data_IF_276663579595
#
_entry.id   IF_276663579595
#
_cell.length_a   1.000
_cell.length_b   1.000
_cell.length_c   1.000
_cell.angle_alpha   90.00
_cell.angle_beta   90.00
_cell.angle_gamma   90.00
#
_symmetry.space_group_name_H-M   'P 1'
#
loop_
_entity.id
_entity.type
_entity.pdbx_description
1 polymer ?
#
# COMPACT_ATOMS: atom_id res chain seq x y z
N UNK A 1 34.26 44.63 10.38
CA UNK A 1 35.52 43.86 10.45
C UNK A 1 35.32 42.58 9.45
N UNK A 2 36.56 42.96 7.93
CA UNK A 2 35.86 41.79 6.63
C UNK A 2 36.98 40.91 6.77
N UNK A 3 36.19 39.57 6.99
CA UNK A 3 37.50 38.52 6.60
C UNK A 3 37.19 38.21 5.26
N UNK A 4 38.35 37.72 4.49
CA UNK A 4 38.77 37.55 3.01
C UNK A 4 38.67 35.90 3.40
N UNK A 5 37.63 35.30 2.12
CA UNK A 5 38.15 34.06 1.76
C UNK A 5 38.65 33.82 0.95
N UNK A 6 40.26 32.69 1.29
CA UNK A 6 41.27 32.20 0.31
C UNK A 6 40.54 30.90 -0.13
N UNK A 7 39.88 30.99 -1.61
CA UNK A 7 40.36 29.76 -2.16
C UNK A 7 41.47 28.84 -2.67
N UNK A 8 41.60 28.02 -2.36
CA UNK A 8 42.83 27.23 -2.60
C UNK A 8 41.98 26.01 -3.45
N UNK A 9 42.78 26.36 -5.07
CA UNK A 9 42.76 25.15 -6.19
C UNK A 9 43.43 24.36 -6.30
N UNK A 10 43.64 23.21 -6.11
CA UNK A 10 44.56 21.67 -6.29
C UNK A 10 43.62 21.30 -7.42
N UNK A 11 44.82 21.62 -7.87
CA UNK A 11 44.55 20.61 -10.03
C UNK A 11 45.05 19.27 -9.17
N UNK A 12 44.94 18.47 -9.59
CA UNK A 12 45.96 17.34 -9.56
C UNK A 12 45.56 16.41 -10.93
N UNK A 13 47.06 16.41 -11.71
CA UNK A 13 46.80 15.68 -12.93
C UNK A 13 46.70 14.20 -12.61
N UNK A 14 46.08 13.45 -13.76
CA UNK A 14 45.83 12.16 -13.88
C UNK A 14 46.97 11.58 -15.02
N UNK A 15 48.08 10.88 -14.23
CA UNK A 15 48.78 10.06 -15.24
C UNK A 15 48.07 8.26 -15.79
N UNK A 16 47.69 8.52 -16.67
CA UNK A 16 47.21 7.18 -17.37
C UNK A 16 48.38 6.58 -17.53
N UNK A 17 48.00 4.88 -16.52
CA UNK A 17 49.00 3.87 -16.61
C UNK A 17 48.20 2.69 -17.21
N UNK A 18 48.72 2.14 -18.37
CA UNK A 18 48.37 1.20 -19.10
C UNK A 18 48.89 0.04 -18.59
N UNK A 19 47.89 -0.78 -17.87
CA UNK A 19 48.19 -1.87 -17.27
C UNK A 19 47.75 -2.97 -18.41
N UNK A 20 48.82 -3.78 -19.03
CA UNK A 20 48.30 -4.72 -20.13
C UNK A 20 48.07 -6.32 -19.04
N UNK A 21 46.48 -6.45 -18.87
CA UNK A 21 46.18 -7.70 -18.08
C UNK A 21 46.50 -9.07 -18.99
N UNK A 22 47.05 -10.08 -18.60
CA UNK A 22 47.10 -11.04 -19.97
C UNK A 22 45.93 -12.10 -19.78
N UNK A 23 45.55 -12.25 -21.49
CA UNK A 23 44.41 -12.88 -21.25
C UNK A 23 44.16 -14.73 -20.72
N UNK A 24 43.53 -14.44 -19.42
CA UNK A 24 43.01 -16.09 -19.11
C UNK A 24 42.13 -17.12 -19.91
N UNK A 25 42.15 -18.03 -20.56
CA UNK A 25 41.17 -18.35 -21.34
C UNK A 25 40.81 -20.04 -20.24
N UNK A 26 39.77 -19.74 -19.08
CA UNK A 26 38.81 -20.62 -18.66
C UNK A 26 37.81 -20.76 -19.15
N UNK A 27 36.79 -21.96 -19.15
CA UNK A 27 35.81 -22.55 -19.81
C UNK A 27 34.39 -21.69 -19.33
N UNK A 28 34.18 -20.92 -20.16
CA UNK A 28 32.95 -20.37 -19.69
C UNK A 28 31.68 -21.14 -19.57
N UNK A 29 31.62 -21.09 -18.34
CA UNK A 29 30.67 -21.73 -17.24
C UNK A 29 29.11 -20.82 -17.66
N UNK A 30 28.77 -21.07 -18.36
CA UNK A 30 26.80 -21.04 -18.93
C UNK A 30 26.31 -20.79 -16.98
N UNK A 31 26.41 -19.40 -16.75
CA UNK A 31 25.55 -18.72 -15.80
C UNK A 31 23.96 -19.00 -16.40
N UNK A 32 23.16 -19.99 -16.21
CA UNK A 32 21.98 -20.05 -15.93
C UNK A 32 21.24 -19.17 -14.97
N UNK A 33 20.95 -17.86 -15.63
CA UNK A 33 20.03 -16.64 -14.98
C UNK A 33 18.88 -17.83 -14.58
N UNK A 34 18.92 -18.50 -13.24
CA UNK A 34 17.30 -18.74 -12.86
C UNK A 34 16.00 -17.79 -12.43
N UNK A 35 15.64 -17.57 -13.59
CA UNK A 35 14.25 -16.89 -13.93
C UNK A 35 13.50 -17.57 -12.19
N UNK A 36 13.30 -16.52 -11.29
CA UNK A 36 12.61 -17.25 -10.19
C UNK A 36 11.07 -17.20 -11.07
N UNK A 37 10.39 -17.76 -11.51
CA UNK A 37 9.38 -17.85 -12.20
C UNK A 37 8.68 -17.35 -10.90
N UNK A 38 8.16 -16.03 -10.97
CA UNK A 38 6.87 -16.07 -10.39
C UNK A 38 5.36 -16.21 -10.43
N UNK A 39 5.08 -17.38 -9.52
CA UNK A 39 4.13 -17.72 -9.84
C UNK A 39 2.71 -16.93 -10.26
N UNK A 40 2.53 -17.07 -11.70
CA UNK A 40 1.30 -16.58 -12.45
C UNK A 40 0.73 -16.90 -11.34
N UNK A 41 -0.84 -16.00 -10.98
CA UNK A 41 -1.55 -16.46 -10.30
C UNK A 41 -2.29 -16.63 -11.70
N UNK A 42 -3.07 -17.85 -11.49
CA UNK A 42 -3.76 -18.66 -12.78
C UNK A 42 -4.51 -16.81 -12.99
N UNK A 43 -4.46 -16.74 -14.07
CA UNK A 43 -5.99 -16.05 -14.73
C UNK A 43 -7.69 -16.50 -14.26
N UNK A 44 -7.93 -17.26 -13.37
CA UNK A 44 -9.22 -18.05 -13.35
C UNK A 44 -9.73 -16.96 -11.92
N UNK A 45 -8.77 -16.25 -11.40
CA UNK A 45 -9.65 -15.33 -9.97
C UNK A 45 -10.23 -14.27 -10.59
N UNK A 46 -10.56 -13.89 -11.63
CA UNK A 46 -11.52 -12.92 -12.28
C UNK A 46 -10.97 -11.48 -11.28
N UNK A 47 -11.86 -10.12 -11.99
CA UNK A 47 -11.01 -9.01 -11.84
C UNK A 47 -10.00 -8.12 -12.39
N UNK A 48 -9.54 -7.19 -12.03
CA UNK A 48 -8.57 -6.61 -12.88
C UNK A 48 -7.42 -6.16 -12.06
N UNK A 49 -6.13 -6.96 -11.83
CA UNK A 49 -5.17 -6.28 -11.40
C UNK A 49 -4.36 -5.14 -11.73
N UNK A 50 -4.39 -4.51 -10.63
CA UNK A 50 -3.51 -2.92 -10.88
C UNK A 50 -2.87 -3.02 -9.28
N UNK A 51 -1.65 -1.50 -9.80
CA UNK A 51 -1.23 -1.28 -8.65
C UNK A 51 -1.70 0.42 -7.87
N UNK A 52 -1.44 0.16 -6.75
CA UNK A 52 -1.96 1.53 -5.50
C UNK A 52 -1.34 1.69 -4.61
N UNK A 53 -1.04 2.74 -3.84
CA UNK A 53 -0.56 3.34 -2.85
C UNK A 53 -2.05 2.79 -1.89
N UNK A 54 -1.22 1.52 -1.03
CA UNK A 54 -1.97 1.59 0.24
C UNK A 54 -1.22 1.99 1.53
N UNK A 55 -2.22 2.41 2.17
CA UNK A 55 -2.10 3.03 3.58
C UNK A 55 -3.17 2.16 4.99
N UNK A 56 -2.98 2.55 5.96
CA UNK A 56 -3.96 1.86 6.97
C UNK A 56 -4.33 2.54 7.93
N UNK A 57 -5.82 2.51 8.34
CA UNK A 57 -6.17 3.73 9.14
C UNK A 57 -6.56 3.30 10.82
N UNK A 58 -6.94 2.97 11.58
CA UNK A 58 -7.56 2.08 12.91
C UNK A 58 -8.47 3.08 13.46
N UNK A 59 -8.88 2.06 14.33
CA UNK A 59 -9.89 2.56 15.39
C UNK A 59 -9.40 3.90 16.73
N UNK A 60 -7.85 3.70 16.61
CA UNK A 60 -7.51 5.15 17.32
C UNK A 60 -7.15 6.57 16.27
N UNK A 61 -7.23 6.31 15.31
CA UNK A 61 -7.20 7.36 14.31
C UNK A 61 -8.25 7.82 12.99
N UNK A 62 -9.01 6.55 13.33
CA UNK A 62 -10.78 7.10 12.37
C UNK A 62 -11.57 8.63 12.90
N UNK A 63 -12.19 8.67 12.20
CA UNK A 63 -12.85 10.08 12.21
C UNK A 63 -14.27 9.59 12.35
N UNK A 64 -14.63 10.13 14.06
CA UNK A 64 -13.66 10.36 15.00
C UNK A 64 -13.08 9.44 15.77
N UNK A 65 -12.00 9.92 16.59
CA UNK A 65 -11.12 8.97 16.88
C UNK A 65 -11.58 7.96 17.81
N UNK A 66 -11.29 6.96 18.52
CA UNK A 66 -11.44 6.20 19.31
C UNK A 66 -13.11 5.93 18.93
N UNK A 67 -13.66 5.11 17.22
CA UNK A 67 -14.56 4.67 16.80
C UNK A 67 -14.25 3.87 15.40
N UNK A 68 -15.02 3.18 15.05
CA UNK A 68 -15.36 2.58 14.12
C UNK A 68 -16.23 2.92 13.18
N UNK A 69 -16.56 4.27 13.13
CA UNK A 69 -17.66 4.58 12.24
C UNK A 69 -16.93 4.47 10.46
N UNK A 70 -17.97 4.38 9.89
CA UNK A 70 -17.94 4.09 8.40
C UNK A 70 -19.21 5.01 7.31
N UNK A 71 -18.23 5.99 6.24
CA UNK A 71 -19.55 6.69 6.14
C UNK A 71 -20.36 6.25 4.87
N UNK A 72 -19.95 4.88 4.31
CA UNK A 72 -21.13 3.93 3.35
C UNK A 72 -20.60 2.59 4.07
N UNK A 73 -21.78 2.62 4.47
CA UNK A 73 -22.14 0.96 4.95
C UNK A 73 -22.39 0.36 3.84
N UNK A 74 -22.09 -1.07 3.71
CA UNK A 74 -22.53 -2.03 2.50
C UNK A 74 -23.00 -3.55 3.05
N UNK A 75 -21.86 -3.88 3.93
CA UNK A 75 -21.92 -5.52 4.73
C UNK A 75 -21.62 -4.92 5.75
N UNK A 76 -21.02 -4.09 6.63
CA UNK A 76 -20.72 -3.71 7.58
C UNK A 76 -21.12 -2.23 8.18
N UNK A 77 -22.13 -2.34 9.40
CA UNK A 77 -22.45 -1.38 9.75
C UNK A 77 -21.24 -0.25 11.06
N UNK A 78 -20.11 -1.02 10.75
CA UNK A 78 -18.87 -0.18 11.26
C UNK A 78 -17.64 -0.58 10.92
N UNK A 79 -16.47 -0.19 10.64
CA UNK A 79 -15.04 -0.92 9.97
C UNK A 79 -14.42 -1.89 10.69
N UNK A 80 -14.31 -3.15 10.05
CA UNK A 80 -13.84 -4.07 10.54
C UNK A 80 -13.72 -5.33 9.46
N UNK A 81 -14.22 -6.65 9.58
CA UNK A 81 -13.92 -7.40 8.45
C UNK A 81 -12.51 -8.50 9.18
N UNK A 82 -12.61 -9.83 8.68
CA UNK A 82 -11.44 -10.90 9.08
C UNK A 82 -10.85 -10.36 7.36
N UNK A 83 -10.81 -9.91 6.62
CA UNK A 83 -10.29 -10.52 5.33
C UNK A 83 -10.92 -11.69 4.78
N UNK A 84 -11.73 -12.33 4.76
CA UNK A 84 -12.43 -13.56 3.69
C UNK A 84 -12.76 -12.90 2.77
N UNK A 85 -13.97 -13.90 1.84
CA UNK A 85 -14.59 -12.78 0.78
C UNK A 85 -16.00 -12.62 1.48
N UNK A 86 -16.18 -13.10 1.94
CA UNK A 86 -17.74 -13.08 2.69
C UNK A 86 -17.53 -11.94 3.51
N UNK A 87 -16.41 -11.89 4.54
CA UNK A 87 -16.22 -10.64 5.63
C UNK A 87 -15.13 -10.17 5.45
N UNK A 88 -15.27 -9.11 4.40
CA UNK A 88 -13.83 -8.12 4.14
C UNK A 88 -13.76 -7.08 4.70
N UNK A 89 -12.14 -7.28 4.91
CA UNK A 89 -12.06 -5.57 5.85
C UNK A 89 -12.47 -4.81 5.04
N UNK A 90 -13.16 -3.36 5.93
CA UNK A 90 -13.32 -2.33 5.48
C UNK A 90 -12.04 -1.53 4.93
N UNK A 91 -12.49 -0.99 3.54
CA UNK A 91 -11.66 0.30 2.99
C UNK A 91 -12.18 1.39 2.48
N UNK A 92 -11.23 2.42 2.79
CA UNK A 92 -11.78 3.94 2.97
C UNK A 92 -10.42 4.17 1.70
N UNK A 93 -11.45 5.16 0.97
CA UNK A 93 -10.96 5.45 -0.57
C UNK A 93 -11.20 6.88 -0.98
N UNK A 94 -10.36 7.66 -1.43
CA UNK A 94 -10.67 9.14 -1.80
C UNK A 94 -12.13 9.77 -2.71
N UNK A 95 -12.41 10.44 -2.31
CA UNK A 95 -13.18 11.40 -2.83
C UNK A 95 -13.45 12.73 -2.97
N UNK A 96 -14.21 13.33 -3.95
CA UNK A 96 -14.61 14.31 -4.41
C UNK A 96 -15.71 14.85 -3.70
N UNK A 97 -15.33 16.31 -2.84
CA UNK A 97 -17.11 16.86 -2.17
C UNK A 97 -17.12 17.96 -3.01
N UNK A 98 -18.33 18.32 -3.15
CA UNK A 98 -19.44 18.50 -4.69
C UNK A 98 -20.67 19.14 -3.58
N UNK A 99 -20.91 20.74 -3.35
CA UNK A 99 -22.46 20.85 -2.65
C UNK A 99 -22.62 20.19 -1.70
N UNK A 100 -21.86 19.55 -1.02
CA UNK A 100 -22.07 18.81 0.23
C UNK A 100 -22.45 17.18 -0.03
N UNK A 101 -22.17 17.02 -1.56
CA UNK A 101 -22.21 15.50 -2.34
C UNK A 101 -20.69 15.06 -2.19
N UNK A 102 -20.23 13.61 -1.76
CA UNK A 102 -19.45 13.14 -1.59
C UNK A 102 -19.68 12.15 -3.28
N UNK A 103 -18.69 12.50 -4.14
CA UNK A 103 -18.56 11.21 -5.23
C UNK A 103 -17.12 10.35 -4.72
N UNK A 104 -17.61 9.33 -4.44
CA UNK A 104 -15.78 8.13 -4.15
C UNK A 104 -15.04 7.62 -5.65
N UNK A 105 -13.76 7.55 -5.31
CA UNK A 105 -12.70 7.25 -6.32
C UNK A 105 -13.21 5.82 -6.72
N UNK A 106 -13.79 5.33 -5.91
CA UNK A 106 -14.59 3.44 -6.14
C UNK A 106 -15.39 3.55 -5.46
N UNK A 107 -16.64 3.22 -6.41
CA UNK A 107 -17.72 2.91 -5.63
C UNK A 107 -18.42 2.21 -4.28
N UNK A 108 -18.83 2.05 -3.69
CA UNK A 108 -18.64 1.44 -2.49
C UNK A 108 -19.67 -0.11 -2.47
N UNK A 109 -18.65 -1.14 -1.83
CA UNK A 109 -19.60 -2.16 -2.21
C UNK A 109 -18.03 -2.30 -3.63
N UNK A 110 -17.22 -1.94 -4.21
CA UNK A 110 -16.08 -2.76 -4.87
C UNK A 110 -15.05 -3.37 -3.73
N UNK A 111 -14.92 -4.29 -3.97
CA UNK A 111 -14.24 -5.39 -3.96
C UNK A 111 -12.81 -5.24 -4.32
N UNK A 112 -11.64 -5.72 -2.97
CA UNK A 112 -9.95 -5.47 -3.52
C UNK A 112 -9.79 -6.66 -3.17
N UNK A 113 -8.55 -7.47 -3.36
CA UNK A 113 -7.94 -8.66 -3.00
C UNK A 113 -6.32 -7.76 -3.20
N UNK A 114 -5.63 -7.81 -1.91
CA UNK A 114 -4.73 -7.42 -1.48
C UNK A 114 -3.81 -8.84 -0.95
N UNK A 115 -2.94 -8.60 -2.04
CA UNK A 115 -2.62 -10.20 -2.09
C UNK A 115 -1.07 -9.98 -1.06
N UNK A 116 -0.25 -8.88 -0.79
CA UNK A 116 0.61 -8.92 0.64
C UNK A 116 0.11 -9.11 1.66
N UNK A 117 -1.74 -8.71 1.69
CA UNK A 117 -2.01 -9.08 2.85
C UNK A 117 -2.48 -10.22 3.04
N UNK A 118 -2.55 -11.16 2.16
CA UNK A 118 -3.84 -12.35 1.85
C UNK A 118 -5.02 -11.91 2.22
N UNK A 119 -5.74 -10.31 1.95
CA UNK A 119 -7.15 -10.23 2.30
C UNK A 119 -7.92 -9.65 1.65
N UNK A 120 -9.18 -10.13 1.26
CA UNK A 120 -10.15 -9.60 0.79
C UNK A 120 -10.34 -8.23 1.50
N UNK A 121 -10.75 -7.16 0.70
CA UNK A 121 -11.30 -6.07 1.48
C UNK A 121 -12.30 -5.14 0.51
N UNK A 122 -13.49 -4.39 0.90
CA UNK A 122 -14.43 -3.88 0.36
C UNK A 122 -14.50 -2.16 0.82
N UNK A 123 -15.15 -1.56 -0.20
CA UNK A 123 -15.02 -0.15 0.16
C UNK A 123 -16.15 0.02 0.74
N UNK A 124 -16.09 0.55 1.85
CA UNK A 124 -17.38 0.92 2.85
C UNK A 124 -17.06 1.84 3.83
N UNK A 125 -16.09 2.93 3.12
CA UNK A 125 -15.40 4.35 3.76
C UNK A 125 -14.58 4.91 2.78
N UNK A 126 -14.14 6.98 3.74
CA UNK A 126 -14.20 7.58 2.90
C UNK A 126 -12.62 7.74 3.40
N UNK A 127 -12.21 8.10 2.60
CA UNK A 127 -10.54 8.65 3.23
C UNK A 127 -10.36 10.13 2.50
N UNK A 128 -10.13 11.07 3.59
CA UNK A 128 -9.84 12.63 3.45
C UNK A 128 -11.10 13.27 3.98
N UNK A 129 -10.38 14.30 5.34
CA UNK A 129 -11.53 14.81 6.19
C UNK A 129 -11.51 16.65 5.26
N UNK A 130 -12.53 17.06 6.29
CA UNK A 130 -12.75 18.63 6.12
C UNK A 130 -13.66 19.04 4.82
N UNK A 131 -13.53 19.72 4.29
CA UNK A 131 -14.29 21.06 2.90
C UNK A 131 -14.48 20.18 1.40
N UNK A 132 -12.28 20.04 1.33
CA UNK A 132 -11.99 20.06 -0.05
C UNK A 132 -11.37 18.41 0.10
N UNK A 133 -11.63 17.76 -0.06
CA UNK A 133 -11.18 15.99 -0.03
C UNK A 133 -10.37 15.92 -0.76
N UNK A 134 -10.70 16.54 -1.95
CA UNK A 134 -10.11 16.17 -3.51
C UNK A 134 -8.88 16.85 -3.58
N UNK A 135 -8.53 17.62 -2.09
CA UNK A 135 -6.91 18.24 -2.63
C UNK A 135 -6.14 17.73 -1.61
N UNK A 136 -6.59 16.64 -0.88
CA UNK A 136 -6.12 15.85 -0.10
C UNK A 136 -5.22 14.46 -1.02
N UNK A 137 -3.99 13.48 -0.08
CA UNK A 137 -3.84 12.44 -0.95
C UNK A 137 -4.15 11.57 -1.47
N UNK A 138 -5.25 11.31 -0.62
CA UNK A 138 -6.88 9.93 -0.52
C UNK A 138 -7.12 10.07 -2.19
N UNK A 139 -7.28 11.47 -2.50
CA UNK A 139 -8.03 11.32 -3.84
C UNK A 139 -6.90 11.77 -4.82
N UNK A 140 -5.31 12.72 -4.67
CA UNK A 140 -4.70 12.84 -5.53
C UNK A 140 -4.21 11.42 -6.01
N UNK A 141 -3.98 10.76 -4.82
CA UNK A 141 -2.89 9.65 -5.08
C UNK A 141 -1.56 9.77 -5.06
N UNK A 142 -0.80 9.03 -5.20
CA UNK A 142 0.60 8.89 -4.86
C UNK A 142 1.25 8.27 -6.59
N UNK A 143 1.99 9.43 -7.00
CA UNK A 143 2.85 8.78 -8.40
C UNK A 143 1.69 8.41 -9.33
N UNK A 144 0.83 9.09 -9.41
CA UNK A 144 -0.33 8.60 -10.23
C UNK A 144 -1.04 7.45 -10.57
N UNK A 145 -0.67 6.76 -8.82
CA UNK A 145 -1.37 5.22 -8.90
C UNK A 145 -2.86 5.97 -7.93
N UNK A 146 -4.09 5.23 -7.80
CA UNK A 146 -4.98 5.77 -6.98
C UNK A 146 -4.05 5.23 -5.52
N UNK A 147 -4.78 5.96 -4.47
CA UNK A 147 -4.56 5.85 -2.67
C UNK A 147 -6.06 4.64 -1.95
N UNK A 148 -5.43 4.07 -1.67
CA UNK A 148 -6.81 3.29 -1.15
C UNK A 148 -5.82 2.98 0.90
N UNK A 149 -7.19 2.83 1.43
CA UNK A 149 -6.69 3.19 2.95
C UNK A 149 -7.25 2.07 3.59
N UNK A 150 -6.65 0.92 3.96
CA UNK A 150 -7.01 -0.49 5.19
C UNK A 150 -7.61 0.05 6.37
N UNK A 151 -8.49 -0.35 6.92
CA UNK A 151 -8.91 -0.66 8.40
C UNK A 151 -7.98 -1.75 8.88
N UNK A 152 -7.18 -1.46 10.23
CA UNK A 152 -6.12 -2.32 10.81
C UNK A 152 -6.91 -2.82 11.47
N UNK A 153 -7.97 -2.53 12.26
CA UNK A 153 -8.75 -2.76 13.73
C UNK A 153 -8.03 -2.00 14.74
N UNK A 154 -7.48 -2.44 16.26
CA UNK A 154 -6.57 -1.82 17.11
C UNK A 154 -7.96 -1.65 18.10
N UNK A 155 -8.69 -1.67 18.72
CA UNK A 155 -9.88 -1.39 19.18
C UNK A 155 -9.18 -2.21 20.90
N UNK A 156 -8.99 -3.64 20.25
CA UNK A 156 -8.43 -4.29 21.28
C UNK A 156 -6.99 -4.87 21.11
N UNK A 157 -6.33 -3.79 20.47
CA UNK A 157 -4.88 -3.65 20.35
C UNK A 157 -3.94 -2.81 21.15
N UNK A 158 -2.89 -2.57 21.27
CA UNK A 158 -1.73 -1.79 21.78
C UNK A 158 -1.87 -0.71 20.66
N UNK A 159 -2.03 0.73 21.34
CA UNK A 159 -2.01 2.01 19.74
C UNK A 159 -0.93 2.16 19.29
N UNK A 160 0.45 1.88 19.87
CA UNK A 160 1.65 1.89 19.26
C UNK A 160 1.82 0.54 18.18
N UNK A 161 1.85 -0.77 18.80
CA UNK A 161 1.41 -1.60 17.85
C UNK A 161 1.18 -1.28 16.61
N UNK A 162 -0.47 -0.89 17.05
CA UNK A 162 -1.66 -0.81 15.93
C UNK A 162 -0.72 0.30 14.93
N UNK A 163 -0.51 1.59 15.15
CA UNK A 163 -0.04 2.61 14.43
C UNK A 163 1.39 1.91 13.68
N UNK A 164 2.39 0.56 14.27
CA UNK A 164 3.52 0.29 13.88
C UNK A 164 2.74 -0.56 12.74
N UNK A 165 1.63 -1.30 12.85
CA UNK A 165 1.20 -2.19 11.81
C UNK A 165 0.61 -1.52 10.69
N UNK A 166 0.16 -0.22 10.63
CA UNK A 166 -0.02 0.88 9.35
C UNK A 166 1.58 1.10 8.64
N UNK A 167 2.25 1.57 9.63
CA UNK A 167 3.29 1.48 8.55
C UNK A 167 3.93 0.57 7.85
N UNK A 168 3.84 -0.65 8.70
CA UNK A 168 4.58 -1.60 8.31
C UNK A 168 4.07 -2.22 6.84
N UNK A 169 2.89 -1.72 6.79
CA UNK A 169 1.59 -2.47 5.27
C UNK A 169 1.68 -1.52 4.20
N UNK A 170 2.27 -0.03 4.84
CA UNK A 170 1.86 1.32 3.79
C UNK A 170 3.04 1.06 2.54
N UNK A 171 2.13 1.48 1.54
CA UNK A 171 3.32 1.44 -0.07
C UNK A 171 2.37 1.08 -0.94
N UNK A 172 3.68 1.00 -1.97
CA UNK A 172 2.94 0.68 -3.64
C UNK A 172 2.71 -1.13 -3.64
N UNK A 173 1.52 -1.47 -3.61
CA UNK A 173 1.04 -2.78 -3.81
C UNK A 173 0.27 -3.42 -4.98
N UNK A 174 0.23 -4.42 -5.74
CA UNK A 174 -0.76 -4.81 -6.47
C UNK A 174 -1.95 -5.52 -5.63
N UNK A 175 -2.81 -5.24 -5.96
CA UNK A 175 -4.54 -5.57 -6.10
C UNK A 175 -4.98 -6.21 -7.21
N UNK A 176 -5.83 -6.90 -6.68
CA UNK A 176 -7.19 -7.07 -7.50
C UNK A 176 -8.04 -6.96 -7.32
N UNK A 177 -9.11 -6.09 -8.49
CA UNK A 177 -10.29 -5.18 -8.06
C UNK A 177 -11.22 -6.44 -8.84
N UNK A 178 -12.26 -6.41 -7.78
CA UNK A 178 -13.62 -7.09 -8.11
C UNK A 178 -12.78 -8.58 -8.13
N UNK A 179 -12.08 -9.49 -7.11
CA UNK A 179 -11.80 -10.22 -7.31
C UNK A 179 -12.95 -11.72 -6.94
N UNK A 180 -12.67 -12.68 -7.66
CA UNK A 180 -13.24 -13.78 -7.30
C UNK A 180 -13.02 -14.94 -5.97
N UNK A 181 -14.17 -15.50 -5.56
CA UNK A 181 -13.72 -16.18 -4.10
C UNK A 181 -12.48 -17.05 -3.94
N UNK A 182 -11.87 -18.03 -3.58
CA UNK A 182 -10.57 -18.72 -3.67
C UNK A 182 -9.67 -18.83 -3.38
N UNK A 183 -8.94 -16.95 -3.38
CA UNK A 183 -7.90 -16.79 -3.27
C UNK A 183 -7.49 -17.11 -1.52
N UNK A 184 -5.78 -17.10 -1.34
CA UNK A 184 -5.11 -17.60 0.28
C UNK A 184 -5.65 -16.39 1.16
N UNK A 185 -6.34 -16.79 1.84
CA UNK A 185 -6.72 -15.78 2.90
C UNK A 185 -5.73 -15.85 4.46
N UNK A 186 -5.42 -14.87 5.05
CA UNK A 186 -4.67 -14.67 6.41
C UNK A 186 -5.99 -14.09 6.95
N UNK A 187 -7.05 -15.29 7.59
CA UNK A 187 -8.09 -14.31 8.21
C UNK A 187 -7.72 -14.02 9.99
N UNK A 188 -8.59 -12.63 10.07
CA UNK A 188 -8.25 -11.88 11.39
C UNK A 188 -8.26 -10.90 10.90
N UNK A 189 -8.47 -9.61 12.23
CA UNK A 189 -8.42 -8.46 12.21
C UNK A 189 -6.67 -8.33 11.97
N UNK A 190 -6.10 -7.31 11.17
CA UNK A 190 -4.63 -7.13 10.98
C UNK A 190 -4.15 -6.80 11.66
N UNK A 191 -4.13 -5.86 12.90
CA UNK A 191 -3.41 -5.40 14.28
C UNK A 191 -3.33 -6.95 15.30
N UNK A 192 -5.13 -7.41 15.38
CA UNK A 192 -5.04 -8.69 15.95
C UNK A 192 -4.04 -10.23 15.44
N UNK A 193 -4.10 -9.85 14.46
CA UNK A 193 -3.01 -10.80 13.66
C UNK A 193 -2.46 -10.89 13.59
N UNK A 194 -1.29 -10.30 14.32
CA UNK A 194 0.26 -10.08 14.61
C UNK A 194 0.18 -9.45 12.75
N UNK A 195 -0.53 -8.14 12.64
CA UNK A 195 0.03 -7.15 11.73
C UNK A 195 0.99 -8.57 9.94
N UNK A 196 0.27 -9.00 10.35
CA UNK A 196 0.85 -10.42 8.89
C UNK A 196 1.51 -9.62 7.40
N UNK A 197 2.25 -9.70 6.84
CA UNK A 197 2.59 -9.67 5.22
C UNK A 197 3.60 -10.50 4.76
N UNK A 198 3.08 -11.12 3.46
CA UNK A 198 3.82 -12.06 2.88
C UNK A 198 4.41 -11.25 1.66
#
# INVERSE_FOLDING_TARGET
>A
IVVALLALNSACSSTNATIRTPAFSGPEQAHTSGAVSRLAVPDNYGGQTTQVYLTGYSYWDNTPPGSAQIARPVIHNRAGGTGTYDDPVTLAVGHVKNGGRSTMDFQAGTRFYIERLRKYAIVEDLCGDGNNPQDGPCHSGYNGRPWIDIYVGGRHSDKTFTTNCMYRITGLQNVIINPNPGLPVSAGELAASGCQVF
#
